data_IF_983871641507
#
_entry.id   IF_983871641507
#
_cell.length_a   1.000
_cell.length_b   1.000
_cell.length_c   1.000
_cell.angle_alpha   90.00
_cell.angle_beta   90.00
_cell.angle_gamma   90.00
#
_symmetry.space_group_name_H-M   'P 1'
#
loop_
_entity.id
_entity.type
_entity.pdbx_description
1 polymer ?
#
# COMPACT_ATOMS: atom_id res chain seq x y z
N UNK A 1 41.70 -47.25 14.29
CA UNK A 1 41.64 -47.07 12.33
C UNK A 1 42.32 -45.76 11.63
N UNK A 2 43.74 -46.13 11.44
CA UNK A 2 44.80 -45.39 11.19
C UNK A 2 43.87 -44.92 9.68
N UNK A 3 44.10 -42.86 9.53
CA UNK A 3 43.91 -42.28 8.24
C UNK A 3 45.45 -42.29 8.02
N UNK A 4 45.60 -42.64 6.47
CA UNK A 4 46.94 -42.35 5.62
C UNK A 4 47.04 -41.18 5.28
N UNK A 5 48.51 -40.65 4.92
CA UNK A 5 49.08 -39.53 4.34
C UNK A 5 49.39 -39.98 2.89
N UNK A 6 48.86 -39.46 1.80
CA UNK A 6 49.47 -39.74 0.80
C UNK A 6 49.90 -38.83 0.26
N UNK A 7 51.61 -38.46 -0.02
CA UNK A 7 51.99 -37.19 -0.45
C UNK A 7 52.19 -37.88 -1.69
N UNK A 8 51.45 -36.83 -3.33
CA UNK A 8 51.83 -36.67 -4.01
C UNK A 8 52.96 -35.35 -4.41
N UNK A 9 53.74 -35.69 -5.05
CA UNK A 9 54.52 -34.61 -5.90
C UNK A 9 55.04 -34.48 -7.10
N UNK A 10 54.77 -33.15 -7.63
CA UNK A 10 55.28 -32.74 -8.53
C UNK A 10 56.27 -32.23 -9.03
N UNK A 11 56.92 -33.16 -10.16
CA UNK A 11 58.49 -32.92 -10.91
C UNK A 11 58.39 -31.41 -11.38
N UNK A 12 59.50 -30.90 -11.39
CA UNK A 12 59.73 -29.73 -12.18
C UNK A 12 60.49 -30.11 -13.19
N UNK A 13 60.66 -29.89 -14.70
CA UNK A 13 61.41 -30.37 -15.51
C UNK A 13 61.89 -28.95 -16.27
N UNK A 14 63.21 -28.91 -15.89
CA UNK A 14 63.80 -28.29 -16.62
C UNK A 14 64.45 -28.11 -17.94
N UNK A 15 64.57 -27.10 -18.83
CA UNK A 15 64.72 -27.23 -20.41
C UNK A 15 66.21 -27.89 -20.37
N UNK A 16 66.50 -28.14 -21.76
CA UNK A 16 67.65 -27.86 -22.49
C UNK A 16 67.98 -26.59 -23.29
N UNK A 17 69.09 -26.00 -22.71
CA UNK A 17 69.64 -24.58 -23.51
C UNK A 17 70.21 -25.35 -24.80
N UNK A 18 70.32 -23.94 -25.98
CA UNK A 18 71.01 -24.40 -27.23
C UNK A 18 71.10 -22.72 -27.60
N UNK A 19 72.49 -22.66 -27.73
CA UNK A 19 73.37 -21.76 -28.19
C UNK A 19 73.17 -21.72 -29.85
N UNK A 20 72.59 -20.58 -30.30
CA UNK A 20 73.21 -19.95 -31.85
C UNK A 20 72.91 -19.06 -32.02
N UNK A 21 74.62 -18.48 -32.22
CA UNK A 21 74.80 -17.54 -33.37
C UNK A 21 74.55 -16.38 -34.05
N UNK A 22 74.80 -15.30 -33.24
CA UNK A 22 74.65 -13.72 -34.17
C UNK A 22 74.55 -13.80 -35.58
N UNK A 23 74.00 -13.42 -36.10
CA UNK A 23 74.05 -12.60 -37.65
C UNK A 23 73.50 -11.21 -37.82
N UNK A 24 74.09 -9.95 -37.78
CA UNK A 24 73.34 -8.94 -38.46
C UNK A 24 72.99 -8.45 -39.36
N UNK A 25 71.96 -8.63 -39.21
CA UNK A 25 71.62 -7.92 -41.10
C UNK A 25 71.04 -6.30 -40.52
N UNK A 26 71.69 -5.15 -41.07
CA UNK A 26 70.77 -4.20 -41.15
C UNK A 26 69.45 -3.80 -42.27
N UNK A 27 68.41 -3.87 -41.71
CA UNK A 27 67.33 -3.36 -42.11
C UNK A 27 66.50 -2.14 -42.38
N UNK A 28 66.19 -1.31 -43.00
CA UNK A 28 66.11 -0.21 -42.75
C UNK A 28 64.89 0.27 -41.80
N UNK A 29 65.34 1.82 -41.09
CA UNK A 29 64.18 2.25 -40.39
C UNK A 29 63.22 2.73 -41.37
N UNK A 30 61.81 2.20 -41.75
CA UNK A 30 61.09 2.68 -42.46
C UNK A 30 60.39 3.78 -41.34
N UNK A 31 60.11 5.08 -41.81
CA UNK A 31 59.41 6.01 -40.80
C UNK A 31 58.02 5.90 -40.95
N UNK A 32 57.52 4.96 -40.19
CA UNK A 32 56.07 5.02 -39.95
C UNK A 32 55.55 5.86 -39.29
N UNK A 33 54.70 7.13 -40.49
CA UNK A 33 53.84 8.34 -39.52
C UNK A 33 52.65 7.26 -38.44
N UNK A 34 52.51 8.14 -37.70
CA UNK A 34 52.00 7.86 -36.24
C UNK A 34 50.23 8.75 -37.44
N UNK A 35 49.68 7.73 -37.68
CA UNK A 35 48.38 7.84 -37.81
C UNK A 35 47.54 7.18 -36.43
N UNK A 36 46.88 8.79 -36.23
CA UNK A 36 45.99 9.38 -35.51
C UNK A 36 45.04 8.31 -34.50
N UNK A 37 45.43 8.53 -33.39
CA UNK A 37 44.78 7.84 -32.26
C UNK A 37 43.05 8.08 -32.17
N UNK A 38 42.23 8.52 -33.42
CA UNK A 38 41.03 9.18 -33.59
C UNK A 38 39.94 7.88 -33.55
N UNK A 39 40.76 6.75 -34.40
CA UNK A 39 39.47 6.01 -34.75
C UNK A 39 38.96 4.89 -33.33
N UNK A 40 39.44 4.83 -32.59
CA UNK A 40 38.93 3.95 -31.12
C UNK A 40 38.15 4.61 -30.49
N UNK A 41 38.97 5.99 -30.23
CA UNK A 41 37.34 6.39 -29.40
C UNK A 41 36.54 7.13 -30.06
N UNK A 42 36.32 7.51 -31.54
CA UNK A 42 34.94 7.59 -32.17
C UNK A 42 33.85 6.22 -32.09
N UNK A 43 34.66 5.29 -32.21
CA UNK A 43 33.95 3.75 -32.35
C UNK A 43 33.53 3.17 -30.80
N UNK A 44 34.12 3.15 -29.76
CA UNK A 44 33.71 3.31 -28.04
C UNK A 44 32.71 4.66 -27.96
N UNK A 45 32.72 5.89 -28.17
CA UNK A 45 31.23 6.83 -28.14
C UNK A 45 30.17 6.14 -28.79
N UNK A 46 30.34 5.80 -30.02
CA UNK A 46 29.23 5.09 -30.83
C UNK A 46 28.31 3.86 -30.09
N UNK A 47 29.55 3.15 -29.94
CA UNK A 47 29.08 1.94 -29.05
C UNK A 47 28.53 2.50 -27.76
N UNK A 48 28.95 3.43 -26.96
CA UNK A 48 28.90 3.99 -25.51
C UNK A 48 27.01 4.51 -25.78
N UNK A 49 27.24 5.59 -27.37
CA UNK A 49 25.47 6.10 -27.29
C UNK A 49 24.95 4.82 -27.97
N UNK A 50 24.95 3.89 -28.25
CA UNK A 50 23.79 2.51 -28.39
C UNK A 50 23.37 2.06 -27.71
N UNK A 51 24.51 1.51 -26.62
CA UNK A 51 24.16 0.85 -25.82
C UNK A 51 23.14 1.30 -24.68
N UNK A 52 23.40 2.98 -24.03
CA UNK A 52 23.02 4.31 -23.81
C UNK A 52 21.25 4.19 -24.07
N UNK A 53 21.44 4.41 -25.41
CA UNK A 53 19.76 4.63 -26.53
C UNK A 53 19.33 3.30 -26.04
N UNK A 54 19.89 2.24 -26.05
CA UNK A 54 19.80 0.84 -25.54
C UNK A 54 18.52 0.89 -23.93
N UNK A 55 18.91 1.24 -23.07
CA UNK A 55 18.90 1.11 -21.69
C UNK A 55 18.01 1.96 -21.82
N UNK A 56 18.10 3.04 -22.21
CA UNK A 56 17.61 4.40 -21.84
C UNK A 56 15.60 3.63 -22.86
N UNK A 57 15.67 3.32 -23.78
CA UNK A 57 14.51 2.51 -23.89
C UNK A 57 14.11 1.70 -23.34
N UNK A 58 14.75 0.12 -22.80
CA UNK A 58 14.77 0.02 -21.80
C UNK A 58 13.58 0.26 -20.52
N UNK A 59 14.72 1.47 -20.41
CA UNK A 59 13.66 2.28 -18.93
C UNK A 59 12.73 2.88 -19.31
N UNK A 60 11.94 3.10 -20.63
CA UNK A 60 11.14 4.15 -20.89
C UNK A 60 10.11 2.60 -20.74
N UNK A 61 10.41 2.01 -21.94
CA UNK A 61 8.98 0.38 -22.01
C UNK A 61 8.98 0.16 -20.59
N UNK A 62 9.69 -0.04 -19.89
CA UNK A 62 9.82 -0.48 -18.05
C UNK A 62 8.59 0.08 -17.42
N UNK A 63 8.83 1.60 -17.46
CA UNK A 63 8.05 2.65 -17.20
C UNK A 63 6.54 2.50 -17.21
N UNK A 64 6.20 2.78 -19.09
CA UNK A 64 5.00 1.90 -19.41
C UNK A 64 4.48 1.00 -18.88
N UNK A 65 5.04 0.09 -18.62
CA UNK A 65 4.65 -1.16 -18.34
C UNK A 65 4.11 -1.20 -16.43
N UNK A 66 5.08 -0.56 -15.94
CA UNK A 66 4.83 -0.35 -15.12
C UNK A 66 3.27 0.57 -14.57
N UNK A 67 3.07 1.45 -15.42
CA UNK A 67 2.04 2.28 -15.24
C UNK A 67 1.02 1.47 -15.90
N UNK A 68 0.98 0.69 -16.51
CA UNK A 68 0.30 0.09 -17.44
C UNK A 68 -0.53 -1.57 -16.23
N UNK A 69 0.41 -1.75 -15.66
CA UNK A 69 0.17 -2.91 -14.56
C UNK A 69 -0.67 -2.16 -13.43
N UNK A 70 -0.25 -1.23 -13.07
CA UNK A 70 -1.13 -0.64 -11.97
C UNK A 70 -2.18 0.92 -12.26
N UNK A 71 -2.90 0.82 -13.50
CA UNK A 71 -3.27 1.55 -14.15
C UNK A 71 -4.57 1.95 -13.22
N UNK A 72 -5.24 0.62 -12.77
CA UNK A 72 -6.43 1.12 -11.77
C UNK A 72 -6.06 1.91 -10.37
N UNK A 73 -5.13 1.83 -10.25
CA UNK A 73 -4.60 2.39 -9.01
C UNK A 73 -4.20 3.81 -9.02
N UNK A 74 -3.75 4.33 -10.27
CA UNK A 74 -3.20 5.18 -10.65
C UNK A 74 -4.06 6.00 -11.26
N UNK A 75 -5.07 5.55 -12.06
CA UNK A 75 -6.25 6.36 -12.58
C UNK A 75 -7.17 6.73 -11.61
N UNK A 76 -7.46 5.83 -10.15
CA UNK A 76 -8.19 6.48 -9.40
C UNK A 76 -7.24 7.68 -8.76
N UNK A 77 -6.04 8.08 -8.53
CA UNK A 77 -5.37 8.52 -7.82
C UNK A 77 -5.80 9.86 -8.67
N UNK A 78 -5.16 9.83 -9.81
CA UNK A 78 -5.64 10.78 -10.94
C UNK A 78 -7.12 11.58 -11.05
N UNK A 79 -8.28 11.05 -11.24
CA UNK A 79 -9.52 11.28 -11.02
C UNK A 79 -10.14 11.83 -9.50
N UNK A 80 -8.96 11.03 -8.62
CA UNK A 80 -9.58 12.03 -7.49
C UNK A 80 -8.59 13.03 -7.63
N UNK A 81 -7.26 13.58 -7.70
CA UNK A 81 -7.17 15.06 -7.77
C UNK A 81 -7.53 15.55 -8.83
N UNK A 82 -8.10 15.08 -10.14
CA UNK A 82 -8.79 16.41 -10.74
C UNK A 82 -10.34 16.28 -9.92
N UNK A 83 -11.02 15.58 -9.42
CA UNK A 83 -12.05 15.98 -8.92
C UNK A 83 -11.89 17.31 -7.50
N UNK A 84 -11.23 16.99 -6.69
CA UNK A 84 -10.81 17.35 -5.97
C UNK A 84 -10.02 18.91 -5.99
N UNK A 85 -9.67 18.98 -7.24
CA UNK A 85 -9.17 20.16 -7.79
C UNK A 85 -10.42 21.30 -8.44
N UNK A 86 -11.22 20.52 -9.05
CA UNK A 86 -12.30 20.94 -9.32
C UNK A 86 -13.73 21.32 -8.64
N UNK A 87 -14.06 20.49 -7.34
CA UNK A 87 -14.33 20.30 -6.47
C UNK A 87 -13.81 20.39 -4.60
N UNK A 88 -12.91 21.48 -4.34
CA UNK A 88 -11.96 21.15 -2.80
C UNK A 88 -12.80 20.94 -2.03
N UNK A 89 -12.79 20.03 -1.40
CA UNK A 89 -13.47 19.67 -0.13
C UNK A 89 -14.78 18.95 -0.22
N UNK A 90 -15.49 19.06 -1.14
CA UNK A 90 -16.48 18.16 -1.45
C UNK A 90 -16.50 17.00 -1.98
N UNK A 91 -16.78 15.72 -1.15
CA UNK A 91 -16.87 14.65 -1.79
C UNK A 91 -18.30 14.01 -1.86
N UNK A 92 -19.08 13.15 -2.59
CA UNK A 92 -20.20 12.84 -2.96
C UNK A 92 -20.63 12.41 -1.60
N UNK A 93 -19.41 11.67 -1.08
CA UNK A 93 -19.80 10.98 0.76
C UNK A 93 -19.87 11.62 1.37
N UNK A 94 -19.28 12.59 1.86
CA UNK A 94 -19.37 14.16 2.69
C UNK A 94 -20.65 14.43 2.64
N UNK A 95 -20.99 15.05 1.62
CA UNK A 95 -22.41 15.39 1.35
C UNK A 95 -23.42 14.94 1.63
N UNK A 96 -23.60 13.58 1.73
CA UNK A 96 -24.62 12.66 1.88
C UNK A 96 -24.71 12.39 3.13
N UNK A 97 -23.75 12.22 3.90
CA UNK A 97 -23.32 12.30 5.33
C UNK A 97 -23.63 13.78 6.12
N UNK A 98 -23.33 14.77 5.15
CA UNK A 98 -23.77 16.12 6.30
C UNK A 98 -25.20 16.17 6.24
N UNK A 99 -26.11 15.79 4.70
CA UNK A 99 -27.45 16.60 4.20
C UNK A 99 -28.42 15.44 5.31
N UNK A 100 -27.74 14.03 5.36
CA UNK A 100 -28.62 13.37 6.47
C UNK A 100 -29.11 14.15 7.99
N UNK A 101 -27.95 14.78 8.32
CA UNK A 101 -27.83 15.39 9.54
C UNK A 101 -28.90 17.04 9.46
N UNK A 102 -28.85 17.31 8.49
CA UNK A 102 -29.79 18.43 7.50
C UNK A 102 -31.34 18.31 7.45
N UNK A 103 -32.03 17.13 6.84
CA UNK A 103 -32.85 16.31 6.73
C UNK A 103 -33.67 15.70 8.21
N UNK A 104 -32.37 15.17 8.87
CA UNK A 104 -33.26 15.56 10.58
C UNK A 104 -33.46 16.33 11.10
N UNK A 105 -32.72 17.45 11.39
CA UNK A 105 -33.22 18.88 11.53
C UNK A 105 -34.35 19.49 10.75
N UNK A 106 -34.91 19.47 9.59
CA UNK A 106 -36.00 20.10 9.06
C UNK A 106 -36.97 19.34 8.83
N UNK A 107 -37.52 18.20 9.36
CA UNK A 107 -38.43 17.04 9.13
C UNK A 107 -39.28 17.55 10.38
N UNK A 108 -39.40 18.46 11.25
CA UNK A 108 -39.84 18.83 12.16
C UNK A 108 -40.30 20.35 12.05
N UNK A 109 -41.51 20.59 11.37
CA UNK A 109 -42.36 21.88 12.22
C UNK A 109 -43.27 21.24 12.62
N UNK A 110 -43.78 20.91 14.22
CA UNK A 110 -44.75 20.47 14.77
C UNK A 110 -45.59 21.57 15.22
N UNK A 111 -46.82 21.55 14.84
CA UNK A 111 -47.88 22.50 15.23
C UNK A 111 -47.73 23.36 16.65
N UNK A 112 -48.27 24.02 17.22
CA UNK A 112 -48.46 24.79 18.12
C UNK A 112 -49.41 24.14 19.32
N UNK A 113 -49.70 23.03 18.84
CA UNK A 113 -51.04 22.60 19.15
C UNK A 113 -50.59 21.51 20.70
N UNK A 114 -50.75 21.53 21.61
CA UNK A 114 -50.45 20.71 22.81
C UNK A 114 -51.11 19.10 22.50
N UNK A 115 -52.14 18.99 21.98
CA UNK A 115 -52.74 17.88 21.97
C UNK A 115 -52.29 17.06 20.70
N UNK A 116 -51.68 17.23 19.65
CA UNK A 116 -51.09 16.84 18.56
C UNK A 116 -49.86 16.53 18.72
N UNK A 117 -49.14 17.38 19.45
CA UNK A 117 -47.79 16.71 19.95
C UNK A 117 -47.49 15.70 21.08
N UNK A 118 -48.79 15.25 21.82
CA UNK A 118 -48.63 14.31 22.51
C UNK A 118 -49.24 12.96 22.17
N UNK A 119 -49.48 12.79 20.24
CA UNK A 119 -50.08 11.90 19.45
C UNK A 119 -48.86 11.88 18.26
N UNK A 120 -48.28 12.50 18.25
CA UNK A 120 -47.21 12.52 17.07
C UNK A 120 -45.56 11.85 17.80
N UNK A 121 -45.64 10.26 17.87
CA UNK A 121 -44.58 9.71 17.48
C UNK A 121 -43.67 10.10 17.78
N UNK A 122 -42.23 9.54 19.01
CA UNK A 122 -41.44 10.00 19.12
C UNK A 122 -40.55 9.83 17.86
N UNK A 123 -39.64 10.87 17.12
CA UNK A 123 -39.01 10.76 16.11
C UNK A 123 -38.19 9.80 16.39
N UNK A 124 -38.65 7.83 15.20
CA UNK A 124 -38.11 7.10 15.57
C UNK A 124 -36.65 6.98 14.70
N UNK A 125 -35.18 7.76 15.56
CA UNK A 125 -34.21 7.61 14.92
C UNK A 125 -33.90 6.26 14.79
N UNK A 126 -34.59 5.57 13.63
CA UNK A 126 -33.51 4.38 12.97
C UNK A 126 -32.33 4.60 12.07
N UNK A 127 -30.97 4.97 13.00
CA UNK A 127 -30.27 5.12 12.01
C UNK A 127 -29.56 3.63 11.46
N UNK A 128 -30.44 3.29 10.32
CA UNK A 128 -30.20 2.10 9.46
C UNK A 128 -28.88 1.90 8.94
N UNK A 129 -28.56 0.62 10.39
CA UNK A 129 -27.08 0.23 10.17
C UNK A 129 -27.24 -0.55 8.91
N UNK A 130 -26.26 -0.59 8.05
CA UNK A 130 -26.21 -1.71 7.08
C UNK A 130 -26.00 -3.28 7.51
N UNK A 131 -26.50 -4.44 7.02
CA UNK A 131 -26.13 -5.69 7.60
C UNK A 131 -24.92 -6.11 7.06
N UNK A 132 -23.97 -5.56 6.62
CA UNK A 132 -22.76 -6.23 6.84
C UNK A 132 -22.00 -5.12 7.27
N UNK A 133 -20.91 -5.61 7.63
CA UNK A 133 -19.75 -5.52 8.66
C UNK A 133 -18.87 -3.92 7.30
N UNK A 134 -18.73 -2.81 7.44
CA UNK A 134 -18.06 -1.97 6.31
C UNK A 134 -17.45 -0.56 6.94
N UNK A 135 -16.25 -0.22 6.24
CA UNK A 135 -15.80 1.29 7.02
C UNK A 135 -16.32 2.04 5.54
N UNK A 136 -16.16 3.22 6.34
CA UNK A 136 -16.53 4.35 4.84
C UNK A 136 -15.23 5.32 5.27
N UNK A 137 -14.96 5.85 4.88
CA UNK A 137 -13.71 7.22 4.39
C UNK A 137 -14.37 7.80 3.43
N UNK A 138 -15.29 8.93 4.52
CA UNK A 138 -15.51 10.45 3.46
C UNK A 138 -14.55 11.14 2.25
N UNK A 139 -13.59 11.46 3.13
CA UNK A 139 -12.09 12.54 2.25
C UNK A 139 -12.15 11.47 1.24
N UNK A 140 -12.21 10.36 0.96
CA UNK A 140 -11.47 9.11 -0.45
C UNK A 140 -12.88 8.59 -1.07
N UNK A 141 -13.92 8.80 -1.23
CA UNK A 141 -15.11 8.52 -1.22
C UNK A 141 -15.81 6.64 -1.08
N UNK A 142 -14.87 6.41 -0.18
CA UNK A 142 -14.98 5.00 0.14
C UNK A 142 -15.89 4.46 0.66
N UNK A 143 -16.62 3.18 0.17
CA UNK A 143 -17.88 2.57 1.24
C UNK A 143 -17.16 0.76 0.86
N UNK A 144 -16.56 0.10 1.94
CA UNK A 144 -15.91 -1.17 1.91
C UNK A 144 -16.25 -2.01 2.36
N UNK A 145 -16.95 -3.06 1.86
CA UNK A 145 -17.21 -4.39 3.70
C UNK A 145 -15.76 -4.22 4.18
N UNK A 146 -15.87 -4.71 5.25
CA UNK A 146 -14.97 -5.46 6.35
C UNK A 146 -15.48 -7.18 6.57
N UNK A 147 -14.02 -7.55 5.97
CA UNK A 147 -14.19 -9.15 6.25
C UNK A 147 -13.51 -9.73 7.37
N UNK A 148 -14.26 -10.49 8.16
CA UNK A 148 -13.11 -11.29 9.31
C UNK A 148 -12.49 -12.40 8.91
N UNK A 149 -11.52 -12.49 9.00
CA UNK A 149 -10.70 -13.47 9.25
C UNK A 149 -10.40 -14.10 10.83
N UNK A 150 -10.76 -15.45 10.97
CA UNK A 150 -11.13 -16.73 12.16
C UNK A 150 -9.17 -16.16 12.54
N UNK A 151 -9.22 -15.69 14.24
CA UNK A 151 -8.02 -16.32 14.54
C UNK A 151 -7.48 -17.65 15.00
N UNK A 152 -8.11 -18.66 14.46
CA UNK A 152 -7.62 -20.41 14.59
C UNK A 152 -6.02 -20.26 13.96
N UNK A 153 -5.99 -20.06 12.92
CA UNK A 153 -4.32 -20.04 11.95
C UNK A 153 -3.66 -19.26 12.82
N UNK A 154 -3.48 -17.96 13.40
CA UNK A 154 -3.08 -17.20 14.45
C UNK A 154 -2.23 -18.23 15.91
N UNK A 155 -3.37 -18.37 16.44
CA UNK A 155 -3.68 -19.07 17.72
C UNK A 155 -2.40 -20.08 17.41
N UNK A 156 -2.99 -21.31 15.96
CA UNK A 156 -2.03 -22.45 16.05
C UNK A 156 -0.22 -22.11 15.54
N UNK A 157 -0.17 -20.47 14.84
CA UNK A 157 1.51 -20.21 14.70
C UNK A 157 1.26 -20.86 13.47
N UNK A 158 0.22 -20.50 12.69
CA UNK A 158 0.44 -21.94 11.21
C UNK A 158 -0.20 -19.99 10.26
N UNK A 159 1.41 -19.74 10.17
CA UNK A 159 1.36 -18.40 9.39
C UNK A 159 1.36 -18.72 7.47
N UNK A 160 1.05 -19.80 7.17
CA UNK A 160 1.01 -19.99 5.69
C UNK A 160 -0.42 -19.62 5.75
N UNK A 161 -1.09 -20.58 6.12
CA UNK A 161 -3.02 -20.75 6.41
C UNK A 161 -3.12 -19.68 6.90
N UNK A 162 -2.86 -18.72 7.73
CA UNK A 162 -3.43 -17.06 7.98
C UNK A 162 -3.09 -16.73 6.58
N UNK A 163 -1.73 -16.30 5.86
CA UNK A 163 -1.53 -15.29 4.98
C UNK A 163 -2.61 -15.91 3.80
N UNK A 164 -2.29 -17.28 3.43
CA UNK A 164 -3.84 -17.86 2.47
C UNK A 164 -5.29 -17.02 2.76
N UNK A 165 -5.44 -17.17 3.94
CA UNK A 165 -6.72 -16.48 4.52
C UNK A 165 -7.06 -15.32 4.44
N UNK A 166 -6.02 -14.49 4.91
CA UNK A 166 -5.78 -13.14 4.31
C UNK A 166 -6.27 -12.50 2.61
N UNK A 167 -5.17 -13.38 2.13
CA UNK A 167 -4.78 -12.93 0.79
C UNK A 167 -6.44 -13.18 -0.14
N UNK A 168 -7.14 -14.21 0.74
CA UNK A 168 -8.18 -14.33 0.06
C UNK A 168 -9.27 -13.75 0.66
N UNK A 169 -9.53 -13.15 1.50
CA UNK A 169 -10.40 -12.10 2.50
C UNK A 169 -9.94 -10.55 1.81
N UNK A 170 -8.89 -10.45 1.41
CA UNK A 170 -8.93 -9.13 0.79
C UNK A 170 -9.35 -8.83 -0.53
N UNK A 171 -9.88 -9.93 -1.36
CA UNK A 171 -10.53 -9.85 -2.41
C UNK A 171 -12.06 -9.62 -2.60
N UNK A 172 -12.37 -9.98 -1.27
CA UNK A 172 -13.80 -9.40 -0.88
C UNK A 172 -14.04 -8.15 0.35
N UNK A 173 -13.00 -7.50 0.44
CA UNK A 173 -12.78 -6.11 0.98
C UNK A 173 -11.70 -5.70 1.69
N UNK A 174 -11.98 -4.79 2.76
CA UNK A 174 -10.70 -5.17 4.07
C UNK A 174 -10.57 -6.03 4.69
N UNK A 175 -9.58 -6.23 5.18
CA UNK A 175 -9.90 -7.19 6.15
C UNK A 175 -9.30 -6.81 7.69
N UNK A 176 -9.97 -7.07 9.27
CA UNK A 176 -9.86 -6.92 10.18
C UNK A 176 -8.94 -7.50 10.90
N UNK A 177 -7.68 -7.31 11.22
CA UNK A 177 -6.58 -8.72 11.21
C UNK A 177 -6.74 -8.85 12.52
N UNK A 178 -6.76 -10.41 12.60
CA UNK A 178 -6.94 -11.32 13.73
C UNK A 178 -6.68 -10.93 14.95
N UNK A 179 -6.94 -11.41 15.86
CA UNK A 179 -6.12 -11.04 17.25
C UNK A 179 -6.26 -9.68 17.99
N UNK A 180 -6.67 -8.21 16.70
CA UNK A 180 -7.04 -7.45 17.22
C UNK A 180 -8.24 -6.98 17.70
N UNK A 181 -8.27 -5.78 19.32
CA UNK A 181 -9.33 -5.57 19.44
C UNK A 181 -10.76 -5.20 18.35
N UNK A 182 -12.12 -5.46 18.90
CA UNK A 182 -13.35 -5.29 17.69
C UNK A 182 -13.82 -3.67 17.67
N UNK A 183 -14.45 -3.12 16.41
CA UNK A 183 -14.86 -1.55 17.52
C UNK A 183 -15.98 -1.35 18.43
N UNK A 184 -15.78 -0.39 19.43
CA UNK A 184 -16.30 -0.48 20.77
C UNK A 184 -15.34 -1.22 21.88
N UNK A 185 -14.21 -1.84 21.31
CA UNK A 185 -13.45 -2.30 22.77
C UNK A 185 -12.19 -1.46 22.57
N UNK A 186 -12.31 -1.43 23.89
CA UNK A 186 -10.47 -0.75 24.08
C UNK A 186 -9.58 -1.85 23.67
N UNK A 187 -8.78 -1.36 22.96
CA UNK A 187 -7.47 -1.89 22.26
C UNK A 187 -7.28 -1.04 20.78
N UNK A 188 -6.79 -1.66 20.08
CA UNK A 188 -6.62 -1.58 18.63
C UNK A 188 -7.26 -2.20 18.06
N UNK A 189 -8.10 -1.90 17.24
CA UNK A 189 -8.74 -2.27 15.84
C UNK A 189 -8.05 -2.36 14.89
N UNK A 190 -7.26 -2.81 14.11
CA UNK A 190 -6.85 -3.04 12.78
C UNK A 190 -7.17 -3.46 11.40
N UNK A 191 -7.34 -3.38 11.04
CA UNK A 191 -7.92 -3.20 9.19
C UNK A 191 -6.43 -2.92 8.52
N UNK A 192 -6.69 -4.18 7.43
CA UNK A 192 -5.86 -3.96 6.52
C UNK A 192 -6.60 -4.15 4.83
N UNK A 193 -6.06 -3.51 3.77
CA UNK A 193 -6.45 -3.56 2.83
C UNK A 193 -5.61 -3.06 1.98
N UNK A 194 -5.44 -3.56 0.08
CA UNK A 194 -4.76 -3.58 -1.21
C UNK A 194 -4.84 -1.93 -1.26
N UNK A 195 -3.48 -1.42 -1.89
CA UNK A 195 -3.09 -0.30 -2.18
C UNK A 195 -2.98 -0.03 -3.86
N UNK A 196 -2.38 -1.44 -3.95
CA UNK A 196 -2.76 -1.98 -5.57
C UNK A 196 -2.25 -3.11 -5.52
N UNK A 197 -2.87 -3.86 -6.52
CA UNK A 197 -2.57 -5.32 -7.12
C UNK A 197 -2.89 -5.60 -8.28
N UNK A 198 -1.70 -7.55 -8.94
CA UNK A 198 -2.03 -7.44 -10.04
C UNK A 198 -3.27 -7.29 -11.25
N UNK A 199 -3.72 -6.64 -12.11
CA UNK A 199 -4.58 -6.67 -12.98
C UNK A 199 -5.51 -7.91 -13.37
N UNK A 200 -4.71 -8.91 -13.29
CA UNK A 200 -5.17 -10.03 -13.90
C UNK A 200 -6.07 -11.09 -12.69
N UNK A 201 -5.51 -10.67 -10.90
CA UNK A 201 -5.83 -11.70 -10.20
C UNK A 201 -7.42 -11.01 -9.73
N UNK A 202 -8.06 -11.86 -9.34
CA UNK A 202 -9.24 -11.96 -8.81
C UNK A 202 -9.72 -10.83 -7.85
N UNK A 203 -11.03 -10.00 -7.61
CA UNK A 203 -11.51 -8.96 -6.91
C UNK A 203 -11.42 -7.82 -6.96
N UNK A 204 -12.46 -7.05 -6.44
CA UNK A 204 -12.90 -5.81 -6.56
C UNK A 204 -12.46 -4.67 -6.40
N UNK A 205 -11.58 -4.87 -4.95
CA UNK A 205 -10.49 -4.76 -3.75
C UNK A 205 -9.23 -4.20 -3.79
N UNK A 206 -8.88 -4.41 -4.95
CA UNK A 206 -7.35 -4.47 -5.53
C UNK A 206 -6.54 -3.41 -4.69
N UNK A 207 -7.34 -2.04 -5.06
CA UNK A 207 -6.77 -1.07 -5.09
C UNK A 207 -7.74 -0.35 -4.38
N UNK A 208 -8.23 -0.40 -3.35
CA UNK A 208 -9.07 -0.21 -2.16
C UNK A 208 -8.58 1.03 -1.33
N UNK A 209 -7.20 1.07 -0.77
CA UNK A 209 -6.59 1.79 0.04
C UNK A 209 -5.61 2.61 -0.99
N UNK A 210 -6.18 2.80 -2.24
CA UNK A 210 -4.97 3.47 -3.30
C UNK A 210 -4.71 4.70 -2.59
N UNK A 211 -6.09 5.55 -2.43
CA UNK A 211 -6.18 6.73 -1.50
C UNK A 211 -6.00 6.90 -0.57
N UNK A 212 -5.37 5.84 0.55
CA UNK A 212 -5.19 6.34 1.81
C UNK A 212 -4.47 7.40 2.06
N UNK A 213 -3.49 7.59 1.41
CA UNK A 213 -2.69 8.55 1.37
C UNK A 213 -2.81 10.19 1.20
N UNK A 214 -4.35 10.22 0.68
CA UNK A 214 -4.76 11.85 0.72
C UNK A 214 -5.53 11.95 2.36
N UNK A 215 -5.75 11.08 3.12
CA UNK A 215 -6.67 11.36 4.28
C UNK A 215 -5.41 11.68 4.99
N UNK A 216 -6.12 12.94 5.86
CA UNK A 216 -5.29 13.92 6.65
C UNK A 216 -5.81 13.78 8.00
N UNK A 217 -5.03 14.34 9.24
CA UNK A 217 -5.51 14.67 10.69
C UNK A 217 -6.51 15.36 10.49
N UNK A 218 -7.96 14.89 11.48
CA UNK A 218 -8.45 15.11 11.42
C UNK A 218 -9.98 14.69 10.52
N UNK A 219 -9.64 14.07 9.21
CA UNK A 219 -11.02 13.52 8.63
C UNK A 219 -11.60 12.16 9.69
N UNK A 220 -12.76 12.07 9.23
CA UNK A 220 -13.58 11.03 9.83
C UNK A 220 -13.41 9.93 9.06
N UNK A 221 -13.46 8.45 9.97
CA UNK A 221 -13.80 7.24 9.19
C UNK A 221 -15.10 6.84 10.10
N UNK A 222 -15.88 6.37 9.52
CA UNK A 222 -17.02 5.33 10.01
C UNK A 222 -17.10 3.76 9.48
N UNK A 223 -16.90 3.21 11.26
CA UNK A 223 -17.30 1.83 11.12
C UNK A 223 -18.33 1.46 10.92
N UNK A 224 -19.14 0.40 10.24
CA UNK A 224 -20.21 -0.60 10.89
C UNK A 224 -19.75 -1.71 11.07
N UNK A 225 -20.17 -1.94 12.35
CA UNK A 225 -19.57 -3.43 13.15
C UNK A 225 -20.59 -3.84 13.87
N UNK A 226 -21.34 -5.47 13.48
CA UNK A 226 -22.58 -5.94 13.67
C UNK A 226 -23.96 -4.95 13.93
N UNK A 227 -24.22 -4.28 13.13
CA UNK A 227 -25.27 -3.35 12.98
C UNK A 227 -24.99 -2.00 13.75
N UNK A 228 -23.80 -1.29 14.96
CA UNK A 228 -23.50 -0.69 15.40
C UNK A 228 -22.65 0.44 14.44
N UNK A 229 -22.54 1.72 14.63
CA UNK A 229 -21.81 2.62 13.92
C UNK A 229 -20.85 3.01 15.00
N UNK A 230 -19.67 3.61 14.14
CA UNK A 230 -18.30 4.12 15.34
C UNK A 230 -17.92 4.95 14.08
N UNK A 231 -17.54 5.84 14.41
CA UNK A 231 -16.85 7.19 14.10
C UNK A 231 -15.73 7.41 14.78
N UNK A 232 -14.83 7.63 14.40
CA UNK A 232 -13.54 7.98 14.70
C UNK A 232 -12.84 9.20 13.82
N UNK A 233 -12.00 9.70 13.92
CA UNK A 233 -11.42 11.26 13.51
C UNK A 233 -9.34 10.28 13.95
N UNK A 234 -8.92 10.85 12.68
CA UNK A 234 -7.77 10.51 12.18
C UNK A 234 -6.87 11.65 12.89
N UNK A 235 -5.69 10.69 13.67
CA UNK A 235 -4.95 11.49 15.01
C UNK A 235 -3.52 10.99 13.74
N UNK A 236 -3.32 10.30 13.51
CA UNK A 236 -1.97 10.14 13.19
C UNK A 236 -1.76 9.62 12.12
N UNK A 237 -0.50 9.75 11.14
CA UNK A 237 -0.32 9.09 9.43
C UNK A 237 1.40 8.56 9.62
N UNK A 238 2.06 7.85 9.36
CA UNK A 238 2.95 7.13 9.38
C UNK A 238 3.75 6.26 8.20
N UNK A 239 4.70 6.44 7.96
CA UNK A 239 5.15 5.61 7.43
C UNK A 239 6.72 4.24 8.02
N UNK A 240 5.90 3.04 7.88
CA UNK A 240 7.06 2.20 8.29
C UNK A 240 7.57 0.76 7.48
N UNK A 241 8.49 -0.05 7.99
CA UNK A 241 9.24 -0.87 7.49
C UNK A 241 7.92 -2.53 7.42
N UNK A 242 7.98 -3.24 6.71
CA UNK A 242 6.93 -3.97 6.74
C UNK A 242 7.17 -4.92 7.82
N UNK A 243 7.83 -5.17 8.55
CA UNK A 243 8.50 -6.14 9.60
C UNK A 243 8.22 -5.35 10.85
N UNK A 244 7.98 -3.96 11.15
CA UNK A 244 7.18 -3.17 11.85
C UNK A 244 5.78 -3.62 12.08
N UNK A 245 5.31 -4.97 13.29
CA UNK A 245 4.52 -5.13 13.76
C UNK A 245 3.96 -4.42 15.16
N UNK A 246 4.74 -3.61 15.46
CA UNK A 246 4.27 -2.85 16.73
C UNK A 246 2.74 -2.00 16.48
N UNK A 247 2.32 -1.61 14.98
CA UNK A 247 1.84 -0.68 14.67
C UNK A 247 0.27 -1.99 15.28
N UNK A 248 0.26 -3.20 15.33
CA UNK A 248 -0.96 -3.85 15.54
C UNK A 248 -1.08 -3.99 17.25
N UNK A 249 0.17 -3.67 18.05
CA UNK A 249 -0.40 -3.77 19.48
C UNK A 249 -1.37 -3.64 19.93
N UNK A 250 -2.49 -3.70 20.72
CA UNK A 250 -3.24 -3.32 21.30
C UNK A 250 -2.77 -2.49 22.41
N UNK A 251 -3.62 -1.46 22.24
CA UNK A 251 -3.59 -0.24 23.12
C UNK A 251 -4.60 0.00 24.41
N UNK A 252 -4.18 0.87 25.18
CA UNK A 252 -5.05 0.71 26.76
C UNK A 252 -6.30 1.85 26.53
N UNK A 253 -6.37 2.08 25.26
CA UNK A 253 -7.70 2.90 25.08
C UNK A 253 -8.16 2.51 23.63
N UNK A 254 -9.21 2.77 22.97
CA UNK A 254 -9.63 1.94 21.92
C UNK A 254 -9.26 3.47 20.66
N UNK A 255 -8.59 2.23 19.46
CA UNK A 255 -7.84 3.26 18.53
C UNK A 255 -8.54 2.43 17.43
N UNK A 256 -8.30 3.02 16.14
CA UNK A 256 -8.54 1.89 14.96
C UNK A 256 -7.23 2.56 13.90
N UNK A 257 -6.45 0.97 13.48
CA UNK A 257 -5.25 1.80 12.43
C UNK A 257 -5.91 1.28 11.43
N UNK A 258 -5.32 1.68 10.59
CA UNK A 258 -5.64 1.06 8.63
C UNK A 258 -4.27 1.13 8.08
N UNK A 259 -3.84 0.32 7.78
CA UNK A 259 -2.63 -0.93 7.62
C UNK A 259 -2.65 -1.28 5.63
N UNK A 260 -1.77 -0.57 4.96
CA UNK A 260 -1.70 -0.23 3.61
C UNK A 260 -0.12 -0.33 3.10
N UNK A 261 0.38 -1.08 1.82
CA UNK A 261 1.16 -1.13 1.53
C UNK A 261 1.45 0.59 0.91
N UNK A 262 2.98 0.72 0.86
CA UNK A 262 2.90 1.81 0.10
C UNK A 262 4.75 2.18 -0.33
N UNK A 263 4.68 2.79 -1.69
CA UNK A 263 3.98 3.50 -2.32
C UNK A 263 3.54 2.82 -3.40
N UNK A 264 1.85 3.27 -3.77
CA UNK A 264 1.18 2.38 -4.99
C UNK A 264 2.08 2.01 -5.66
N UNK A 265 1.27 0.44 -6.23
CA UNK A 265 2.60 -0.51 -7.17
C UNK A 265 3.80 -0.99 -6.52
N UNK A 266 4.07 -0.77 -5.27
CA UNK A 266 5.08 -1.30 -4.44
C UNK A 266 4.33 -2.01 -3.24
N UNK A 267 5.54 -2.65 -2.61
CA UNK A 267 5.46 -3.76 -1.20
C UNK A 267 7.08 -2.72 -0.06
N UNK A 268 7.20 -1.92 -0.96
CA UNK A 268 8.44 -1.93 0.13
C UNK A 268 8.17 -1.34 1.84
N UNK A 269 6.89 -0.27 1.69
CA UNK A 269 6.98 0.11 2.85
C UNK A 269 5.18 -0.23 3.67
N UNK A 270 5.17 0.35 4.27
CA UNK A 270 3.44 0.31 4.94
C UNK A 270 3.14 1.35 5.54
N UNK A 271 1.85 1.98 4.38
CA UNK A 271 1.40 3.77 5.46
C UNK A 271 0.26 3.59 6.53
N UNK A 272 0.14 3.94 7.60
CA UNK A 272 -0.37 3.88 8.57
C UNK A 272 -1.31 5.03 9.07
N UNK A 273 -2.44 4.86 9.00
CA UNK A 273 -3.19 5.67 9.12
C UNK A 273 -3.80 5.46 11.01
N UNK A 274 -3.74 5.73 12.25
CA UNK A 274 -4.31 6.07 13.18
C UNK A 274 -5.94 6.89 13.20
N UNK A 275 -6.37 6.42 14.01
CA UNK A 275 -7.72 7.52 14.68
C UNK A 275 -7.93 6.91 16.09
N UNK A 276 -8.89 7.73 16.34
CA UNK A 276 -9.00 7.41 17.79
C UNK A 276 -11.26 8.21 17.91
N UNK A 277 -11.65 7.51 18.57
CA UNK A 277 -13.00 7.28 18.43
C UNK A 277 -13.66 8.72 18.99
N UNK A 278 -14.66 9.34 18.41
CA UNK A 278 -14.86 10.72 18.54
C UNK A 278 -16.08 10.88 19.51
N UNK A 279 -15.77 11.56 20.62
CA UNK A 279 -16.81 11.73 21.64
C UNK A 279 -17.87 12.47 21.13
N UNK A 280 -19.24 12.56 21.39
CA UNK A 280 -20.72 13.23 21.65
C UNK A 280 -20.28 14.41 22.59
N UNK A 281 -21.46 15.06 22.18
CA UNK A 281 -21.29 16.34 22.91
C UNK A 281 -21.55 16.29 24.57
N UNK A 282 -22.20 14.95 24.86
CA UNK A 282 -22.38 14.60 26.00
C UNK A 282 -21.29 13.71 26.84
N UNK A 283 -19.77 13.50 26.30
CA UNK A 283 -18.55 12.93 26.43
C UNK A 283 -18.60 11.32 26.68
N UNK A 284 -19.68 11.18 25.55
CA UNK A 284 -19.89 9.42 25.10
C UNK A 284 -19.57 9.57 23.79
N UNK A 285 -18.83 7.99 23.44
CA UNK A 285 -18.18 7.85 21.96
C UNK A 285 -19.25 7.30 21.27
N UNK A 286 -19.31 8.40 20.03
CA UNK A 286 -20.33 8.65 19.31
C UNK A 286 -20.44 6.84 18.33
N UNK A 287 -21.85 6.57 18.71
CA UNK A 287 -22.32 5.03 17.80
C UNK A 287 -23.27 5.09 17.92
#
# INVERSE_FOLDING_TARGET
MTQNHDHFKLHIQHAPSHHEEVTHHHREVSSHKTESAKPIESKVKSILHGAFRQVLAFFVFFMIGLVLLNWSAYSTIISYKIQNYLHPGETPMSELLDNKQTISKTVLKTSDDPEVQKKQIPALNLEIAPSDNRIIIPRINQNIPIVRVSSKSLIQRDWNALEKEMQSALKDGVVHYPGTSLPGQSGNVAITGHSSYFPWDPGRFKDVFALLHEVVEGDKIIVYWDQKKFVYQVQGIKVVLPKDIEVLKQTDSEQLTLVTCTPVGTNAKRLIVTAVPVEDDTGKVSR
#
